data_IF_491964473610
#
_entry.id   IF_491964473610
#
_cell.length_a   1.000
_cell.length_b   1.000
_cell.length_c   1.000
_cell.angle_alpha   90.00
_cell.angle_beta   90.00
_cell.angle_gamma   90.00
#
_symmetry.space_group_name_H-M   'P 1'
#
loop_
_entity.id
_entity.type
_entity.pdbx_description
1 polymer ?
#
# COMPACT_ATOMS: atom_id res chain seq x y z
N UNK A 1 -3.56 -3.73 12.29
CA UNK A 1 -3.16 -2.49 11.25
C UNK A 1 -2.33 -1.61 11.63
N UNK A 2 -2.34 -0.41 12.95
CA UNK A 2 -1.31 0.38 13.16
C UNK A 2 0.11 0.16 12.77
N UNK A 3 0.58 -0.63 13.43
CA UNK A 3 1.70 -1.16 13.01
C UNK A 3 2.12 -1.23 11.83
N UNK A 4 1.54 -1.85 10.85
CA UNK A 4 1.65 -2.02 9.74
C UNK A 4 1.49 -0.92 8.96
N UNK A 5 0.81 0.03 9.34
CA UNK A 5 0.53 1.26 8.22
C UNK A 5 1.75 2.01 8.38
N UNK A 6 2.11 2.36 10.67
CA UNK A 6 3.89 2.80 10.52
C UNK A 6 5.07 1.96 9.56
N UNK A 7 4.54 1.11 9.23
CA UNK A 7 6.06 -0.17 8.07
C UNK A 7 5.71 0.60 7.13
N UNK A 8 4.73 0.75 6.24
CA UNK A 8 4.46 1.13 4.53
C UNK A 8 4.62 2.78 4.88
N UNK A 9 4.46 3.69 5.93
CA UNK A 9 4.91 4.81 5.66
C UNK A 9 6.25 5.29 5.90
N UNK A 10 6.78 4.39 6.95
CA UNK A 10 8.46 4.89 6.69
C UNK A 10 9.17 4.03 5.69
N UNK A 11 8.70 2.85 4.60
CA UNK A 11 9.01 2.70 3.85
C UNK A 11 8.82 3.59 2.48
N UNK A 12 8.04 4.31 2.39
CA UNK A 12 7.62 4.90 1.15
C UNK A 12 7.93 6.41 1.23
N UNK A 13 7.69 7.02 2.34
CA UNK A 13 8.76 7.92 3.07
C UNK A 13 10.48 8.04 2.56
N UNK A 14 11.10 7.12 2.88
CA UNK A 14 12.49 7.33 2.85
C UNK A 14 12.59 7.25 1.56
N UNK A 15 11.79 6.89 0.56
CA UNK A 15 11.63 7.26 -1.08
C UNK A 15 11.23 8.41 -1.34
N UNK A 16 11.16 9.09 -0.79
CA UNK A 16 10.94 10.66 -0.81
C UNK A 16 9.02 10.69 -1.19
N UNK A 17 8.09 10.00 -1.13
CA UNK A 17 6.60 9.84 -1.17
C UNK A 17 5.92 10.73 -0.34
N UNK A 18 4.80 11.81 -0.64
CA UNK A 18 4.45 12.43 0.18
C UNK A 18 3.40 11.37 1.21
N UNK A 19 3.23 12.30 2.56
CA UNK A 19 2.52 11.88 3.38
C UNK A 19 0.99 11.68 2.82
N UNK A 20 0.52 12.68 2.27
CA UNK A 20 -0.63 12.75 1.11
C UNK A 20 -1.12 11.22 0.16
N UNK A 21 0.18 10.83 -0.91
CA UNK A 21 0.19 9.95 -1.34
C UNK A 21 -0.09 8.64 -0.78
N UNK A 22 0.67 8.33 0.35
CA UNK A 22 1.05 7.21 1.55
C UNK A 22 -0.27 7.32 2.10
N UNK A 23 -0.80 8.09 2.92
CA UNK A 23 -2.21 8.01 3.41
C UNK A 23 -3.46 7.53 2.44
N UNK A 24 -3.45 7.77 1.14
CA UNK A 24 -4.54 7.53 0.16
C UNK A 24 -4.29 6.07 0.13
N UNK A 25 -3.04 5.93 -0.20
CA UNK A 25 -2.54 4.44 -0.39
C UNK A 25 -3.35 3.68 0.73
N UNK A 26 -2.48 3.90 2.01
CA UNK A 26 -3.47 3.16 3.41
C UNK A 26 -4.82 3.39 3.23
N UNK A 27 -5.63 4.18 2.75
CA UNK A 27 -7.46 4.22 2.91
C UNK A 27 -7.60 3.30 1.92
N UNK A 28 -6.82 2.77 0.68
CA UNK A 28 -7.28 2.20 -0.33
C UNK A 28 -6.85 0.72 0.66
N UNK A 29 -5.98 0.56 0.69
CA UNK A 29 -5.21 -1.01 1.69
C UNK A 29 -5.74 -1.53 2.80
N UNK A 30 -6.39 -0.69 3.45
CA UNK A 30 -7.37 -0.47 4.72
C UNK A 30 -8.62 -1.08 4.04
N UNK A 31 -9.28 -0.56 2.89
CA UNK A 31 -10.88 -1.49 2.77
C UNK A 31 -10.57 -2.67 1.83
N UNK A 32 -9.08 -3.10 1.37
CA UNK A 32 -8.66 -4.48 0.27
C UNK A 32 -8.34 -5.54 1.29
N UNK A 33 -7.25 -5.46 1.98
CA UNK A 33 -6.85 -5.82 3.01
C UNK A 33 -6.67 -6.08 4.95
N UNK A 34 -7.26 -4.83 5.20
CA UNK A 34 -7.03 -4.37 6.43
C UNK A 34 -5.50 -4.10 6.91
N UNK A 35 -4.83 -3.13 6.06
CA UNK A 35 -3.45 -3.23 6.08
C UNK A 35 -2.46 -4.42 6.50
N UNK A 36 -2.90 -5.25 5.80
CA UNK A 36 -2.71 -6.50 6.23
C UNK A 36 -1.71 -8.07 5.29
N UNK A 37 -0.21 -7.94 5.48
CA UNK A 37 0.24 -8.14 4.22
C UNK A 37 0.11 -10.36 4.38
N UNK A 38 -0.39 -10.39 5.12
CA UNK A 38 -0.95 -11.95 4.87
C UNK A 38 -1.90 -12.53 4.68
N UNK A 39 -2.67 -11.36 4.63
CA UNK A 39 -4.47 -12.12 4.43
C UNK A 39 -4.65 -12.30 2.39
N UNK A 40 -5.03 -13.51 2.48
CA UNK A 40 -5.95 -13.84 1.01
C UNK A 40 -7.55 -13.50 1.21
N UNK A 41 -7.69 -13.69 0.02
CA UNK A 41 -9.39 -13.32 -0.49
C UNK A 41 -10.00 -14.47 -0.45
N UNK A 42 -9.66 -15.64 -0.36
CA UNK A 42 -10.37 -17.24 -0.21
C UNK A 42 -9.14 -18.30 0.43
N UNK A 43 -9.76 -18.14 1.68
CA UNK A 43 -9.23 -19.33 2.47
C UNK A 43 -9.29 -21.09 2.42
N UNK A 44 -10.31 -21.39 1.90
CA UNK A 44 -10.42 -22.59 1.17
C UNK A 44 -11.30 -22.00 0.06
N UNK A 45 -10.16 -22.44 -1.38
CA UNK A 45 -9.10 -22.76 -1.28
C UNK A 45 -8.39 -21.77 -1.19
N UNK A 46 -6.66 -21.30 -1.14
CA UNK A 46 -6.36 -20.63 -0.91
C UNK A 46 -5.95 -19.78 -2.04
N UNK A 47 -6.88 -19.02 -2.12
CA UNK A 47 -7.18 -18.88 -3.88
C UNK A 47 -7.85 -17.03 -3.55
N UNK A 48 -7.08 -16.14 -4.99
CA UNK A 48 -8.06 -14.52 -5.65
C UNK A 48 -6.77 -13.44 -5.15
N UNK A 49 -6.85 -12.36 -4.36
CA UNK A 49 -6.03 -11.38 -4.19
C UNK A 49 -5.49 -11.90 -2.59
N UNK A 50 -3.84 -10.98 -2.93
CA UNK A 50 -3.17 -11.47 -1.64
C UNK A 50 -2.70 -10.11 -1.26
N UNK A 51 -2.33 -10.04 0.26
CA UNK A 51 -1.53 -9.27 0.89
C UNK A 51 -2.25 -7.60 0.78
N UNK A 52 -1.33 -6.27 0.77
CA UNK A 52 -1.46 -5.25 0.89
C UNK A 52 -2.57 -5.09 0.17
N UNK A 53 -2.31 -4.22 -1.07
CA UNK A 53 -3.14 -4.19 -2.01
C UNK A 53 -4.24 -5.34 -3.01
N UNK A 54 -4.00 -6.81 -2.30
CA UNK A 54 -5.12 -7.78 -2.86
C UNK A 54 -4.52 -7.70 -4.32
N UNK A 55 -3.39 -8.27 -4.95
CA UNK A 55 -2.64 -8.71 -6.37
C UNK A 55 -3.61 -10.05 -6.61
N UNK A 56 -4.75 -9.56 -7.59
CA UNK A 56 -5.17 -10.62 -8.13
C UNK A 56 -5.08 -11.04 -9.46
N UNK A 57 -4.58 -12.12 -9.77
CA UNK A 57 -4.47 -13.13 -8.72
C UNK A 57 -3.06 -13.47 -8.43
N UNK A 58 -3.24 -14.02 -7.26
CA UNK A 58 -1.80 -13.52 -6.13
C UNK A 58 -0.45 -13.98 -6.77
N UNK A 59 -0.54 -14.53 -7.59
CA UNK A 59 1.03 -15.32 -8.05
C UNK A 59 1.44 -13.87 -9.13
N UNK A 60 0.76 -12.69 -9.17
CA UNK A 60 1.05 -11.69 -9.65
C UNK A 60 2.37 -10.88 -9.28
N UNK A 61 2.19 -11.34 -7.36
CA UNK A 61 2.87 -10.64 -6.69
C UNK A 61 4.29 -12.14 -6.21
N UNK A 62 3.68 -13.30 -5.95
CA UNK A 62 4.70 -14.41 -5.81
C UNK A 62 5.46 -14.53 -6.34
N UNK A 63 5.59 -14.88 -7.66
CA UNK A 63 6.11 -15.30 -8.58
C UNK A 63 7.31 -13.98 -8.55
N UNK A 64 6.97 -12.69 -8.51
CA UNK A 64 8.35 -11.69 -8.34
C UNK A 64 8.67 -11.59 -7.77
N UNK A 65 8.47 -11.85 -6.69
CA UNK A 65 8.92 -12.00 -4.39
C UNK A 65 9.48 -13.09 -4.56
N UNK A 66 9.43 -13.87 -5.15
CA UNK A 66 10.52 -15.49 -5.04
C UNK A 66 10.30 -16.01 -3.98
N UNK A 67 11.43 -16.66 -2.77
CA UNK A 67 11.08 -17.41 -1.72
C UNK A 67 10.95 -16.15 -0.45
N UNK A 68 10.33 -16.07 0.38
CA UNK A 68 9.87 -15.75 1.37
C UNK A 68 8.78 -14.69 1.03
N UNK A 69 7.88 -14.18 0.18
CA UNK A 69 6.83 -13.27 -0.05
C UNK A 69 5.96 -13.41 0.87
N UNK A 70 6.01 -14.60 1.43
CA UNK A 70 3.93 -14.71 2.55
C UNK A 70 4.90 -13.89 3.39
N UNK A 71 3.23 -12.95 4.31
CA UNK A 71 3.49 -12.07 5.01
C UNK A 71 4.15 -10.86 4.88
N UNK A 72 4.73 -10.70 4.07
CA UNK A 72 6.11 -10.02 3.71
C UNK A 72 5.51 -8.29 3.57
N UNK A 73 5.67 -7.82 4.36
CA UNK A 73 4.94 -6.03 4.20
C UNK A 73 6.11 -5.09 3.42
N UNK A 74 7.48 -5.25 3.85
CA UNK A 74 8.05 -4.38 3.01
C UNK A 74 8.51 -5.13 1.83
N UNK A 75 8.24 -6.44 1.12
CA UNK A 75 8.54 -7.22 -0.01
C UNK A 75 7.56 -6.51 -0.62
N UNK A 76 6.19 -6.68 0.02
CA UNK A 76 4.77 -6.01 -0.65
C UNK A 76 5.13 -4.44 -0.71
N UNK A 77 5.85 -3.37 -0.14
CA UNK A 77 5.93 -1.99 -0.48
C UNK A 77 6.82 -2.04 -1.25
N UNK A 78 7.93 -2.65 -1.87
CA UNK A 78 8.97 -2.85 -3.14
C UNK A 78 8.46 -3.60 -3.85
N UNK A 79 7.49 -4.31 -4.01
CA UNK A 79 6.77 -4.44 -5.69
C UNK A 79 5.58 -3.23 -5.85
N UNK A 80 5.36 -2.53 -5.00
CA UNK A 80 4.48 -1.56 -4.89
C UNK A 80 5.69 -0.13 -5.87
N UNK A 81 6.59 -0.25 -5.79
CA UNK A 81 7.97 0.69 -5.88
C UNK A 81 8.34 0.13 -7.58
N UNK A 82 8.07 -1.00 -7.72
CA UNK A 82 8.73 -1.97 -9.24
C UNK A 82 7.38 -1.48 -9.70
N UNK A 83 6.34 -1.53 -9.65
CA UNK A 83 5.31 -1.14 -10.30
C UNK A 83 5.31 0.11 -10.66
N UNK A 84 5.70 0.90 -10.15
CA UNK A 84 6.05 2.29 -10.63
C UNK A 84 6.77 2.63 -11.65
N UNK A 85 8.18 1.92 -10.84
CA UNK A 85 9.50 2.38 -12.06
C UNK A 85 9.13 1.46 -13.15
N UNK A 86 8.22 0.33 -13.55
CA UNK A 86 8.11 -0.11 -14.48
C UNK A 86 7.01 0.03 -15.35
N UNK A 87 6.07 0.94 -14.96
CA UNK A 87 5.06 1.52 -15.44
C UNK A 87 3.94 0.53 -15.73
N UNK A 88 3.44 -0.43 -14.76
CA UNK A 88 2.48 -1.43 -14.49
C UNK A 88 1.35 -1.06 -13.43
N UNK A 89 0.48 -1.54 -13.77
CA UNK A 89 -1.03 -1.67 -12.59
C UNK A 89 -1.40 -0.35 -12.58
N UNK A 90 -0.85 0.61 -12.55
CA UNK A 90 -1.21 2.66 -12.31
C UNK A 90 -1.54 2.73 -14.37
N UNK A 91 -2.81 3.31 -14.40
CA UNK A 91 -3.70 3.43 -15.80
C UNK A 91 -4.45 4.88 -15.43
N UNK A 92 -3.65 6.04 -15.39
CA UNK A 92 -4.26 7.07 -15.52
C UNK A 92 -5.75 7.49 -16.13
N UNK A 93 -6.53 7.45 -15.46
CA UNK A 93 -8.13 7.79 -16.14
C UNK A 93 -8.17 9.09 -16.25
N UNK A 94 -9.72 9.35 -17.16
CA UNK A 94 -10.03 11.20 -17.78
C UNK A 94 -10.46 11.95 -16.43
N UNK A 95 -10.45 11.26 -15.26
CA UNK A 95 -11.04 11.87 -13.81
C UNK A 95 -9.84 12.11 -13.58
N UNK A 96 -8.87 11.07 -13.43
CA UNK A 96 -7.77 11.65 -12.43
C UNK A 96 -6.03 11.16 -13.56
N UNK A 97 -6.25 12.09 -14.34
CA UNK A 97 -5.27 11.90 -15.43
C UNK A 97 -3.62 12.92 -14.92
N UNK A 98 -3.27 11.40 -14.10
CA UNK A 98 -1.84 11.39 -13.14
C UNK A 98 -1.37 10.36 -13.49
N UNK A 99 0.25 10.47 -13.61
CA UNK A 99 1.00 9.33 -13.81
C UNK A 99 1.03 8.95 -12.14
N UNK A 100 1.64 7.60 -12.01
CA UNK A 100 2.27 7.19 -10.63
C UNK A 100 3.45 7.89 -9.71
N UNK A 101 4.36 8.29 -10.74
CA UNK A 101 5.20 9.15 -10.15
C UNK A 101 4.56 10.47 -9.75
N UNK A 102 3.89 10.83 -10.64
CA UNK A 102 2.88 12.32 -10.01
C UNK A 102 2.24 11.98 -8.77
N UNK A 103 1.72 10.90 -8.42
CA UNK A 103 0.28 10.38 -7.38
C UNK A 103 1.91 10.15 -6.47
N UNK A 104 2.53 9.74 -6.63
CA UNK A 104 3.63 9.58 -5.27
C UNK A 104 4.36 10.98 -4.93
N UNK A 105 4.24 12.27 -5.25
CA UNK A 105 4.76 13.02 -5.25
C UNK A 105 3.83 14.22 -4.83
N UNK A 106 2.56 13.93 -5.31
CA UNK A 106 1.03 14.83 -5.11
C UNK A 106 1.25 15.47 -3.33
N UNK A 107 0.40 16.32 -3.42
CA UNK A 107 0.09 17.16 -2.13
C UNK A 107 -1.18 17.78 -2.30
N UNK A 108 -1.93 17.35 -3.18
CA UNK A 108 -3.42 17.26 -3.59
C UNK A 108 -4.02 16.81 -2.11
N UNK A 109 -5.38 17.39 -2.08
CA UNK A 109 -6.39 16.71 -0.84
C UNK A 109 -5.82 15.10 -0.87
N UNK A 110 -6.08 14.87 0.28
CA UNK A 110 -5.50 13.23 0.46
C UNK A 110 -6.97 12.46 0.46
N UNK A 111 -8.15 12.78 0.51
CA UNK A 111 -9.57 12.17 -0.13
C UNK A 111 -9.54 12.02 -1.86
N UNK A 112 -8.88 13.19 -2.64
CA UNK A 112 -8.90 13.22 -3.82
C UNK A 112 -7.92 12.23 -4.45
N UNK A 113 -6.81 12.08 -3.86
CA UNK A 113 -5.50 11.44 -4.36
C UNK A 113 -5.81 9.48 -3.78
N UNK A 114 -6.98 9.47 -3.02
CA UNK A 114 -7.27 8.00 -2.52
C UNK A 114 -8.42 7.83 -3.66
N UNK A 115 -9.11 8.76 -4.15
CA UNK A 115 -10.12 8.33 -5.26
C UNK A 115 -9.36 7.81 -6.32
N UNK A 116 -7.98 8.90 -6.71
CA UNK A 116 -7.08 8.44 -7.82
C UNK A 116 -6.66 7.39 -7.47
N UNK A 117 -6.18 6.81 -6.27
CA UNK A 117 -5.17 5.30 -6.22
C UNK A 117 -6.59 4.61 -6.35
N UNK A 118 -7.95 4.56 -5.74
CA UNK A 118 -9.05 3.80 -6.42
C UNK A 118 -9.01 3.57 -8.12
N UNK A 119 -9.09 4.74 -8.64
CA UNK A 119 -9.33 4.55 -10.28
C UNK A 119 -8.37 3.78 -10.86
N UNK A 120 -7.25 4.79 -10.82
CA UNK A 120 -6.01 4.15 -11.70
C UNK A 120 -5.23 3.23 -11.12
N UNK A 121 -5.33 2.64 -9.88
CA UNK A 121 -4.38 1.39 -9.56
C UNK A 121 -5.66 0.15 -8.80
N UNK A 122 -6.43 0.23 -8.17
CA UNK A 122 -7.12 -0.93 -7.71
C UNK A 122 -8.31 -1.53 -8.71
N UNK A 123 -8.68 -0.43 -9.26
CA UNK A 123 -9.93 -0.66 -10.50
C UNK A 123 -11.02 -1.72 -10.22
N UNK A 124 -11.40 -1.58 -9.15
CA UNK A 124 -12.48 -2.41 -8.38
C UNK A 124 -13.68 -2.43 -9.78
N UNK A 125 -14.74 -3.12 -9.72
CA UNK A 125 -16.23 -3.24 -10.19
C UNK A 125 -17.20 -2.37 -9.79
N UNK A 126 -17.02 -1.83 -8.50
CA UNK A 126 -17.88 -0.65 -7.94
C UNK A 126 -16.60 0.13 -7.75
N UNK A 127 -16.30 1.47 -8.61
CA UNK A 127 -15.88 2.17 -7.77
C UNK A 127 -16.61 3.52 -7.27
N UNK A 128 -17.80 3.59 -6.49
CA UNK A 128 -18.63 4.55 -5.83
C UNK A 128 -18.01 3.88 -4.21
N UNK A 129 -16.92 3.95 -3.98
CA UNK A 129 -16.59 4.14 -2.60
C UNK A 129 -15.46 5.01 -1.49
N UNK A 130 -16.57 6.22 -1.23
CA UNK A 130 -16.34 7.45 -0.77
C UNK A 130 -15.83 7.24 0.72
N UNK A 131 -15.71 5.89 1.11
CA UNK A 131 -15.19 5.53 2.55
C UNK A 131 -13.85 5.56 2.75
N UNK A 132 -13.18 5.18 1.51
CA UNK A 132 -12.10 5.67 1.03
C UNK A 132 -11.19 6.41 1.51
N UNK A 133 -11.60 7.58 0.95
CA UNK A 133 -11.37 9.05 1.00
C UNK A 133 -10.96 9.18 2.41
N UNK A 134 -12.13 8.87 3.49
CA UNK A 134 -12.92 8.69 5.15
C UNK A 134 -11.21 8.34 5.68
N UNK A 135 -11.27 7.47 4.95
CA UNK A 135 -10.17 6.03 5.66
C UNK A 135 -8.95 6.67 5.64
N UNK A 136 -8.53 7.23 4.08
CA UNK A 136 -7.27 7.75 3.57
C UNK A 136 -7.25 9.49 4.84
N UNK A 137 -7.88 10.32 5.26
CA UNK A 137 -8.22 11.43 6.04
C UNK A 137 -7.89 10.84 7.47
N UNK A 138 -7.86 9.67 8.03
CA UNK A 138 -7.77 9.60 9.05
C UNK A 138 -6.31 8.74 9.50
N UNK A 139 -5.56 8.07 8.35
CA UNK A 139 -4.58 7.70 7.91
C UNK A 139 -3.62 8.84 7.84
N UNK A 140 -3.72 10.32 7.50
CA UNK A 140 -3.48 10.87 7.16
C UNK A 140 -2.79 11.72 8.47
N UNK A 141 -4.00 11.82 9.28
CA UNK A 141 -3.82 12.56 10.97
C UNK A 141 -3.41 11.55 11.18
N UNK A 142 -2.92 10.37 11.33
CA UNK A 142 -2.54 9.35 12.38
C UNK A 142 -1.07 9.38 12.01
N UNK A 143 -0.49 9.26 11.16
CA UNK A 143 0.78 9.52 10.66
C UNK A 143 0.94 10.54 10.79
N UNK A 144 0.90 11.98 10.52
CA UNK A 144 1.24 13.23 10.66
C UNK A 144 1.74 13.44 12.43
N UNK A 145 1.14 12.98 13.24
CA UNK A 145 1.37 13.06 14.22
C UNK A 145 2.69 11.67 14.74
N UNK A 146 3.07 11.10 13.96
CA UNK A 146 4.17 10.09 14.86
C UNK A 146 5.48 10.19 14.61
N UNK A 147 6.02 10.19 14.88
CA UNK A 147 7.87 10.66 14.92
C UNK A 147 8.32 9.65 14.22
N UNK A 148 9.06 10.39 12.50
CA UNK A 148 9.76 9.39 11.80
C UNK A 148 11.09 8.62 12.70
N UNK A 149 10.97 7.21 12.68
CA UNK A 149 11.65 6.72 12.96
C UNK A 149 12.97 6.33 12.35
N UNK A 150 13.79 5.92 12.33
CA UNK A 150 14.85 5.98 11.16
C UNK A 150 15.08 4.36 10.81
N UNK A 151 15.24 4.38 9.59
CA UNK A 151 14.59 2.57 8.80
C UNK A 151 15.71 1.61 9.38
N UNK A 152 16.64 2.11 10.15
CA UNK A 152 17.70 0.77 10.49
C UNK A 152 17.21 0.37 11.99
N UNK A 153 16.17 1.12 12.39
CA UNK A 153 15.52 0.88 13.79
C UNK A 153 14.45 -0.47 13.82
N UNK A 154 14.14 0.26 12.15
CA UNK A 154 12.89 -1.39 11.78
C UNK A 154 13.44 -2.30 11.67
N UNK A 155 14.54 -2.54 11.49
CA UNK A 155 15.13 -3.87 10.96
C UNK A 155 15.83 -4.64 12.30
N UNK A 156 16.19 -3.80 13.01
CA UNK A 156 16.91 -4.35 14.64
C UNK A 156 16.10 -5.30 15.38
N UNK A 157 14.35 -4.87 15.10
CA UNK A 157 13.70 -5.71 15.82
C UNK A 157 12.71 -6.98 15.50
N UNK A 158 12.56 -6.99 13.57
CA UNK A 158 12.85 -8.51 12.99
C UNK A 158 13.94 -9.83 13.76
N UNK A 159 14.96 -9.37 13.73
CA UNK A 159 16.15 -10.28 13.96
C UNK A 159 16.15 -10.33 15.50
N UNK A 160 15.31 -10.47 16.92
CA UNK A 160 15.22 -10.91 18.09
C UNK A 160 13.96 -11.99 18.26
N UNK A 161 13.66 -12.31 17.15
CA UNK A 161 12.61 -13.38 17.31
C UNK A 161 12.59 -14.90 16.82
N UNK A 162 13.70 -14.82 16.31
CA UNK A 162 14.36 -16.28 15.41
C UNK A 162 15.10 -16.94 16.59
N UNK A 163 15.53 -16.63 17.79
CA UNK A 163 16.41 -17.52 18.77
C UNK A 163 15.82 -17.23 20.67
N UNK A 164 15.12 -18.63 20.49
CA UNK A 164 14.12 -18.78 21.79
C UNK A 164 13.71 -20.17 21.81
#
# INVERSE_FOLDING_TARGET
>A
MQNNAVLVWNYFKARGWTLNAVAAMLGNMQSESTINPGIWESLVPLSGGYGLVQWTPYTNYSIWAGDGWENNGPKECERIVWELENGVQWYPTTTYDMTFEEFSKSTDPVGVLAQAFLYNYERPKDLNQPWRSTQAEYWFEFLGGVPSIPIWLLFKFNKRRFYG
#
